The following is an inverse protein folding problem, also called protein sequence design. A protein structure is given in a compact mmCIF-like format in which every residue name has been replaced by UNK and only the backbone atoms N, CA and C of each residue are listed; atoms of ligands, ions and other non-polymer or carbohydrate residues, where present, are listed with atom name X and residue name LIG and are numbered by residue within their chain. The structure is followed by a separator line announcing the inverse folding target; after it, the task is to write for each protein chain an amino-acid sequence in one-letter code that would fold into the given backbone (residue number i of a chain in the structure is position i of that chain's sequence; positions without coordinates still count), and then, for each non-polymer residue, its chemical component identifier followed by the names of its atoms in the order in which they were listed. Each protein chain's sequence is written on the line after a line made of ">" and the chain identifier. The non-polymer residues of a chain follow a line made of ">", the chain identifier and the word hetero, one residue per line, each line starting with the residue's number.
data_IF_626027932688
#
_entry.id   IF_626027932688
#
_cell.length_a   1.000
_cell.length_b   1.000
_cell.length_c   1.000
_cell.angle_alpha   90.00
_cell.angle_beta   90.00
_cell.angle_gamma   90.00
#
_symmetry.space_group_name_H-M   'P 1'
#
loop_
_entity.id
_entity.type
_entity.pdbx_description
1 polymer ?
#
# COMPACT_ATOMS: atom_id res chain seq x y z
N UNK A 1 0.65 37.81 -17.24
CA UNK A 1 -0.47 38.19 -17.04
C UNK A 1 -1.14 38.72 -17.87
N UNK A 2 -2.56 38.23 -17.77
CA UNK A 2 -3.93 38.26 -18.51
C UNK A 2 -4.40 39.83 -17.63
N UNK A 3 -4.89 41.29 -18.25
CA UNK A 3 -5.42 41.91 -17.93
C UNK A 3 -6.68 41.62 -16.73
N UNK A 4 -7.27 41.97 -15.77
CA UNK A 4 -8.48 41.54 -15.61
C UNK A 4 -9.40 42.38 -16.26
N UNK A 5 -10.54 41.28 -16.45
CA UNK A 5 -11.53 42.49 -17.65
C UNK A 5 -12.33 43.48 -16.69
N UNK A 6 -12.17 44.35 -16.97
CA UNK A 6 -12.23 45.78 -16.59
C UNK A 6 -13.84 45.65 -16.62
N UNK A 7 -14.80 45.59 -17.13
CA UNK A 7 -15.71 45.63 -17.54
C UNK A 7 -16.60 45.22 -16.04
N UNK A 8 -16.08 44.44 -15.21
CA UNK A 8 -16.93 44.03 -13.74
C UNK A 8 -16.65 44.96 -12.90
N UNK A 9 -17.97 45.67 -12.29
CA UNK A 9 -18.13 46.65 -11.18
C UNK A 9 -17.83 46.32 -9.43
N UNK A 10 -17.21 44.72 -9.61
CA UNK A 10 -16.37 44.68 -8.11
C UNK A 10 -15.61 43.82 -8.07
N UNK A 11 -14.43 44.22 -7.34
CA UNK A 11 -13.27 43.09 -7.43
C UNK A 11 -12.62 42.87 -6.20
N UNK A 12 -11.86 41.98 -5.66
CA UNK A 12 -11.11 42.17 -4.98
C UNK A 12 -9.37 41.71 -5.09
N UNK A 13 -8.82 43.33 -4.53
CA UNK A 13 -7.09 42.84 -4.92
C UNK A 13 -6.40 42.21 -4.42
N UNK A 14 -5.90 41.02 -4.64
CA UNK A 14 -5.24 40.24 -3.64
C UNK A 14 -3.11 40.21 -4.02
N UNK A 15 -2.69 41.20 -2.72
CA UNK A 15 -1.56 41.65 -2.55
C UNK A 15 -0.83 40.33 -1.95
N UNK A 16 0.42 39.61 -3.33
CA UNK A 16 0.40 38.55 -2.91
C UNK A 16 2.22 38.98 -2.31
N UNK A 17 2.48 39.75 -2.05
CA UNK A 17 4.05 40.19 -1.36
C UNK A 17 3.52 40.65 0.10
N UNK A 18 2.42 41.03 0.79
CA UNK A 18 1.56 41.27 2.03
C UNK A 18 1.64 39.31 2.21
N UNK A 19 1.13 38.94 1.80
CA UNK A 19 1.19 37.01 1.89
C UNK A 19 2.53 36.50 2.17
N UNK A 20 3.19 36.55 1.26
CA UNK A 20 4.97 36.51 2.03
C UNK A 20 5.47 37.18 2.43
N UNK A 21 4.87 38.40 3.27
CA UNK A 21 5.86 38.93 3.99
C UNK A 21 4.92 38.36 5.55
N UNK A 22 4.02 37.91 5.50
CA UNK A 22 3.46 36.98 6.71
C UNK A 22 3.93 36.07 6.88
N UNK A 23 4.12 35.47 5.96
CA UNK A 23 4.52 33.94 6.20
C UNK A 23 6.01 34.30 6.70
N UNK A 24 6.82 35.18 6.36
CA UNK A 24 8.31 35.19 6.51
C UNK A 24 8.22 35.37 7.97
N UNK A 25 7.26 36.53 8.48
CA UNK A 25 7.30 36.93 10.53
C UNK A 25 7.29 35.34 10.86
N UNK A 26 6.09 34.81 10.60
CA UNK A 26 5.43 33.75 11.19
C UNK A 26 6.43 32.62 10.96
N UNK A 27 7.56 32.47 10.18
CA UNK A 27 9.09 31.74 10.51
C UNK A 27 9.46 32.02 11.21
N UNK A 28 10.08 33.37 11.47
CA UNK A 28 10.99 34.06 12.33
C UNK A 28 10.42 33.92 13.71
N UNK A 29 9.29 33.67 13.60
CA UNK A 29 8.79 33.56 15.17
C UNK A 29 8.93 32.02 15.78
N UNK A 30 9.08 31.32 14.53
CA UNK A 30 9.04 29.82 15.00
C UNK A 30 10.09 29.30 15.54
N UNK A 31 10.88 28.32 16.23
CA UNK A 31 11.57 27.93 17.22
C UNK A 31 12.54 27.38 15.92
N UNK A 32 13.59 27.39 16.04
CA UNK A 32 14.46 26.77 15.01
C UNK A 32 14.15 24.87 15.07
N UNK A 33 14.07 24.62 13.21
CA UNK A 33 13.65 23.30 13.00
C UNK A 33 12.18 22.63 12.76
N UNK A 34 11.65 24.29 13.47
CA UNK A 34 9.61 23.57 13.44
C UNK A 34 9.75 24.09 12.20
N UNK A 35 9.07 23.45 11.59
CA UNK A 35 7.94 23.59 10.04
C UNK A 35 6.82 24.79 10.02
N UNK A 36 6.39 25.37 9.26
CA UNK A 36 5.75 26.56 8.88
C UNK A 36 4.35 25.82 8.16
N UNK A 37 3.08 25.61 8.43
CA UNK A 37 1.99 25.29 7.26
C UNK A 37 1.50 27.08 7.27
N UNK A 38 1.11 26.92 5.62
CA UNK A 38 0.17 27.63 5.04
C UNK A 38 -1.10 26.90 5.06
N UNK A 39 -2.29 27.56 6.00
CA UNK A 39 -3.64 26.54 5.99
C UNK A 39 -3.94 27.82 4.89
N UNK A 40 -4.41 26.92 3.20
CA UNK A 40 -4.92 27.77 1.97
C UNK A 40 -6.32 27.19 1.41
N UNK A 41 -7.40 26.70 2.77
CA UNK A 41 -8.38 26.16 2.47
C UNK A 41 -9.48 26.72 2.22
N UNK A 42 -11.00 26.23 1.40
CA UNK A 42 -11.58 27.49 1.12
C UNK A 42 -11.11 28.15 0.10
N UNK A 43 -10.42 27.78 -0.81
CA UNK A 43 -10.21 28.34 -1.83
C UNK A 43 -8.79 29.79 -1.46
N UNK A 44 -8.22 29.07 -0.40
CA UNK A 44 -7.19 30.26 0.30
C UNK A 44 -7.93 31.20 1.01
N UNK A 45 -8.92 30.81 1.59
CA UNK A 45 -10.06 31.98 1.82
C UNK A 45 -10.78 32.99 1.32
N UNK A 46 -10.63 32.33 0.24
CA UNK A 46 -11.25 33.39 -1.37
C UNK A 46 -10.24 34.11 -2.04
N UNK A 47 -8.95 34.16 -1.46
CA UNK A 47 -7.68 34.96 -1.74
C UNK A 47 -7.57 34.16 -3.68
N UNK A 48 -7.79 33.05 -3.68
CA UNK A 48 -7.59 32.43 -4.63
C UNK A 48 -6.46 31.31 -4.66
N UNK A 49 -6.50 30.09 -4.71
CA UNK A 49 -5.48 28.81 -4.54
C UNK A 49 -4.83 29.06 -5.65
N UNK A 50 -4.64 29.27 -6.73
CA UNK A 50 -4.01 28.89 -7.47
C UNK A 50 -2.91 29.86 -7.43
N UNK A 51 -3.00 31.08 -7.37
CA UNK A 51 -2.19 32.15 -6.84
C UNK A 51 -1.80 32.08 -5.91
N UNK A 52 -2.47 31.81 -5.01
CA UNK A 52 -1.36 31.86 -3.17
C UNK A 52 -0.80 30.85 -2.86
N UNK A 53 -1.51 29.50 -3.65
CA UNK A 53 -0.43 28.32 -3.28
C UNK A 53 1.11 28.42 -3.77
N UNK A 54 1.47 28.62 -5.23
CA UNK A 54 2.57 29.38 -5.86
C UNK A 54 3.61 30.06 -5.15
N UNK A 55 2.90 31.46 -5.12
CA UNK A 55 3.30 32.70 -4.56
C UNK A 55 3.76 32.40 -2.45
N UNK A 56 3.25 31.35 -2.11
CA UNK A 56 3.72 30.56 -1.10
C UNK A 56 4.94 29.92 -0.82
N UNK A 57 4.77 28.70 -2.23
CA UNK A 57 5.54 28.02 -2.24
C UNK A 57 7.32 27.94 -1.54
N UNK A 58 8.00 28.63 -2.03
CA UNK A 58 9.57 28.84 -1.15
C UNK A 58 9.56 29.92 0.01
N UNK A 59 8.76 30.01 0.42
CA UNK A 59 8.51 30.54 2.04
C UNK A 59 7.85 29.50 3.27
N UNK A 60 6.80 28.52 2.81
CA UNK A 60 6.11 27.51 3.29
C UNK A 60 7.17 25.90 3.62
N UNK A 61 6.44 25.03 4.37
CA UNK A 61 7.36 24.00 4.18
C UNK A 61 5.73 22.97 3.97
N UNK A 62 4.70 23.46 4.83
CA UNK A 62 3.51 22.26 4.13
C UNK A 62 1.83 23.76 4.04
N UNK A 63 1.37 22.73 3.12
CA UNK A 63 0.32 23.39 2.94
C UNK A 63 -0.42 22.92 3.64
N UNK A 64 -1.93 23.20 4.02
CA UNK A 64 -3.08 22.91 4.64
C UNK A 64 -4.08 22.77 4.07
N UNK A 65 -5.46 22.46 3.46
CA UNK A 65 -5.99 22.23 2.38
C UNK A 65 -7.56 21.77 3.34
N UNK A 66 -8.67 21.83 2.82
CA UNK A 66 -9.56 21.25 3.79
C UNK A 66 -10.72 19.84 3.38
N UNK A 67 -9.78 19.48 1.82
CA UNK A 67 -10.58 18.50 0.85
C UNK A 67 -9.37 18.07 -0.21
N UNK A 68 -9.72 16.79 -0.68
CA UNK A 68 -8.90 16.15 -1.56
C UNK A 68 -8.41 17.11 -3.21
N UNK A 69 -10.00 17.75 -3.36
CA UNK A 69 -10.00 18.60 -4.31
C UNK A 69 -9.25 19.75 -4.36
N UNK A 70 -8.83 20.36 -3.23
CA UNK A 70 -8.47 21.46 -2.97
C UNK A 70 -6.66 21.28 -2.98
N UNK A 71 -6.31 19.62 -2.32
CA UNK A 71 -4.86 19.38 -2.70
C UNK A 71 -4.19 19.56 -4.14
N UNK A 72 -5.42 18.34 -5.01
CA UNK A 72 -5.16 18.61 -6.32
C UNK A 72 -5.34 19.65 -7.06
N UNK A 73 -6.16 20.70 -6.86
CA UNK A 73 -6.16 21.86 -7.53
C UNK A 73 -4.42 22.70 -7.09
N UNK A 74 -3.96 22.63 -5.75
CA UNK A 74 -2.98 22.98 -5.38
C UNK A 74 -1.65 22.52 -5.81
N UNK A 75 -1.74 21.46 -5.96
CA UNK A 75 -0.43 20.47 -6.82
C UNK A 75 -0.36 21.07 -7.96
N UNK A 76 -1.75 20.36 -9.01
CA UNK A 76 -1.56 21.44 -10.48
C UNK A 76 -0.65 22.73 -10.58
N UNK A 77 -1.77 23.84 -9.27
CA UNK A 77 -0.91 24.94 -9.57
C UNK A 77 0.89 24.84 -9.35
N UNK A 78 0.82 24.39 -8.22
CA UNK A 78 2.45 23.97 -7.77
C UNK A 78 3.36 23.26 -8.94
N UNK A 79 2.63 22.39 -10.03
CA UNK A 79 3.87 22.02 -10.61
C UNK A 79 3.66 22.80 -12.50
N UNK A 80 2.69 24.02 -12.44
CA UNK A 80 2.49 24.71 -13.42
C UNK A 80 3.76 25.81 -13.34
N UNK A 81 4.30 25.99 -11.88
CA UNK A 81 5.15 27.08 -12.08
C UNK A 81 6.63 26.71 -11.45
N UNK A 82 7.21 25.65 -11.93
CA UNK A 82 8.67 24.87 -11.57
C UNK A 82 9.01 24.71 -10.26
N UNK A 83 7.63 25.41 -9.48
CA UNK A 83 8.45 24.96 -8.46
C UNK A 83 8.59 23.94 -7.08
N UNK A 84 9.59 23.89 -6.37
CA UNK A 84 10.12 22.82 -6.06
C UNK A 84 9.03 21.96 -5.35
N UNK A 85 8.55 20.64 -6.25
CA UNK A 85 7.87 19.62 -6.23
C UNK A 85 8.26 18.80 -4.73
N UNK A 86 8.04 19.28 -3.34
CA UNK A 86 8.72 18.91 -2.32
C UNK A 86 7.66 19.31 -1.06
N UNK A 87 6.91 19.86 -1.23
CA UNK A 87 5.84 20.42 -0.07
C UNK A 87 4.64 19.45 0.28
N UNK A 88 4.59 18.81 1.09
CA UNK A 88 3.36 18.23 1.87
C UNK A 88 2.09 19.00 1.84
N UNK A 89 1.19 18.46 1.47
CA UNK A 89 -0.65 18.83 1.33
C UNK A 89 -0.95 17.99 2.02
N UNK A 90 -1.37 18.53 3.49
CA UNK A 90 -2.33 18.24 4.00
C UNK A 90 -3.80 18.42 4.45
N UNK A 91 -4.86 17.29 3.93
CA UNK A 91 -5.85 17.30 3.92
C UNK A 91 -6.17 17.68 5.42
N UNK A 92 -6.52 18.55 6.36
CA UNK A 92 -7.42 18.49 7.46
C UNK A 92 -8.43 17.91 7.91
N UNK A 93 -9.31 18.02 6.79
CA UNK A 93 -10.45 17.38 7.06
C UNK A 93 -10.43 15.92 7.13
N UNK A 94 -11.51 15.01 7.50
CA UNK A 94 -11.60 13.64 6.64
C UNK A 94 -11.63 13.22 5.79
N UNK A 95 -10.58 12.50 4.89
CA UNK A 95 -11.10 12.31 3.39
C UNK A 95 -12.86 11.57 3.72
N UNK A 96 -13.78 11.78 2.75
CA UNK A 96 -14.98 11.00 2.84
C UNK A 96 -14.82 9.90 2.09
N UNK A 97 -15.51 8.77 2.06
CA UNK A 97 -15.04 6.94 1.24
C UNK A 97 -14.83 6.99 0.35
N UNK A 98 -15.76 7.87 -0.50
CA UNK A 98 -15.75 8.18 -2.39
C UNK A 98 -14.04 9.17 -2.64
N UNK A 99 -13.69 9.90 -1.72
CA UNK A 99 -12.72 10.24 -1.87
C UNK A 99 -11.72 9.22 -2.12
N UNK A 100 -11.72 8.61 -1.22
CA UNK A 100 -10.32 7.66 -0.54
C UNK A 100 -10.27 6.31 -1.83
N UNK A 101 -11.84 6.29 -2.51
CA UNK A 101 -11.62 5.17 -3.65
C UNK A 101 -11.50 5.62 -4.96
N UNK A 102 -11.58 7.07 -4.86
CA UNK A 102 -11.11 8.12 -6.09
C UNK A 102 -9.45 8.31 -6.22
N UNK A 103 -8.46 8.55 -4.93
CA UNK A 103 -7.98 8.49 -4.76
C UNK A 103 -7.09 7.05 -5.29
N UNK A 104 -7.16 5.40 -4.52
CA UNK A 104 -6.36 4.33 -4.84
C UNK A 104 -7.11 4.27 -6.54
N UNK A 105 -8.13 4.23 -7.09
CA UNK A 105 -8.51 4.09 -8.85
C UNK A 105 -7.79 5.44 -9.45
N UNK A 106 -7.46 6.59 -8.71
CA UNK A 106 -6.28 7.55 -9.50
C UNK A 106 -4.88 7.06 -9.56
N UNK A 107 -4.56 6.56 -8.38
CA UNK A 107 -2.71 5.95 -8.30
C UNK A 107 -3.17 4.54 -9.18
N UNK A 108 -3.99 3.83 -9.37
CA UNK A 108 -4.04 2.79 -10.58
C UNK A 108 -3.88 2.92 -11.89
N UNK A 109 -4.82 4.07 -12.48
CA UNK A 109 -5.14 4.64 -13.87
C UNK A 109 -3.77 5.57 -14.17
N UNK A 110 -2.57 6.03 -13.19
CA UNK A 110 -1.90 6.94 -13.38
C UNK A 110 -0.24 5.83 -13.66
N UNK A 111 -0.74 4.69 -13.22
CA UNK A 111 0.13 4.02 -13.38
C UNK A 111 0.72 3.41 -14.91
N UNK A 112 2.12 3.44 -14.92
CA UNK A 112 2.69 3.26 -16.33
C UNK A 112 3.60 1.94 -16.15
N UNK A 113 4.53 1.87 -15.45
CA UNK A 113 5.58 1.35 -15.39
C UNK A 113 5.11 -0.33 -14.00
N UNK A 114 4.35 0.16 -13.00
CA UNK A 114 4.41 -1.36 -11.76
C UNK A 114 3.24 -0.46 -10.72
N UNK A 115 2.96 -1.89 -10.54
CA UNK A 115 1.69 -1.39 -9.11
C UNK A 115 1.58 -2.70 -8.20
N UNK A 116 2.58 -2.35 -7.32
CA UNK A 116 2.57 -3.27 -6.08
C UNK A 116 1.60 -3.01 -5.05
N UNK A 117 1.16 -3.92 -4.10
CA UNK A 117 -0.20 -3.75 -3.31
C UNK A 117 -0.01 -4.83 -2.58
N UNK A 118 0.56 -4.56 -1.34
CA UNK A 118 0.58 -5.52 -0.14
C UNK A 118 -1.25 -5.15 0.45
N UNK A 119 -1.45 -6.07 0.82
CA UNK A 119 -2.95 -5.40 1.53
C UNK A 119 -3.58 -6.89 2.28
N UNK A 120 -4.83 -6.18 3.17
CA UNK A 120 -5.31 -7.18 4.06
C UNK A 120 -6.53 -7.23 3.44
N UNK A 121 -7.30 -6.56 2.58
CA UNK A 121 -8.36 -6.76 1.93
C UNK A 121 -8.20 -6.34 0.57
N UNK A 122 -8.37 -6.96 -0.50
CA UNK A 122 -8.53 -6.82 -1.71
C UNK A 122 -10.17 -7.28 -2.43
N UNK A 123 -10.63 -5.99 -3.03
CA UNK A 123 -12.03 -5.70 -3.66
C UNK A 123 -11.91 -6.34 -5.05
N UNK A 124 -13.33 -6.76 -5.58
CA UNK A 124 -13.62 -7.10 -7.19
C UNK A 124 -13.42 -5.54 -7.84
N UNK A 125 -13.35 -4.70 -7.17
CA UNK A 125 -13.76 -3.12 -7.72
C UNK A 125 -12.09 -2.52 -8.16
N UNK A 126 -11.41 -3.05 -7.02
CA UNK A 126 -9.84 -2.79 -7.02
C UNK A 126 -9.58 -3.79 -8.11
N UNK A 127 -9.70 -4.59 -7.95
CA UNK A 127 -9.19 -6.31 -8.84
C UNK A 127 -9.29 -5.67 -10.28
N UNK A 128 -10.51 -5.47 -11.13
CA UNK A 128 -10.85 -5.29 -11.90
C UNK A 128 -10.60 -3.65 -12.37
N UNK A 129 -10.49 -2.35 -11.74
CA UNK A 129 -9.19 -1.94 -12.08
C UNK A 129 -8.18 -1.69 -12.69
N UNK A 130 -7.24 -2.65 -11.62
CA UNK A 130 -6.02 -3.24 -12.30
C UNK A 130 -5.67 -4.11 -13.55
N UNK A 131 -6.86 -5.09 -13.43
CA UNK A 131 -7.07 -5.99 -14.57
C UNK A 131 -7.26 -4.89 -16.23
N UNK A 132 -8.63 -3.77 -15.96
CA UNK A 132 -8.22 -2.71 -16.74
C UNK A 132 -7.54 -2.15 -17.38
N UNK A 133 -6.61 -1.48 -16.41
CA UNK A 133 -4.83 -0.37 -16.80
C UNK A 133 -4.12 -1.06 -17.13
N UNK A 134 -3.87 -2.84 -16.99
CA UNK A 134 -3.27 -3.91 -17.57
C UNK A 134 -3.49 -3.72 -19.26
N UNK A 135 -4.85 -3.81 -18.94
CA UNK A 135 -5.35 -3.83 -20.51
C UNK A 135 -5.02 -3.09 -20.95
N UNK A 136 -5.32 -1.83 -20.90
CA UNK A 136 -4.69 -0.54 -21.67
C UNK A 136 -3.76 -0.47 -22.17
N UNK A 137 -2.52 -0.64 -21.30
CA UNK A 137 -1.15 -0.03 -21.33
C UNK A 137 -0.75 -1.24 -22.39
N UNK A 138 -1.58 -2.33 -22.41
CA UNK A 138 -1.44 -3.50 -23.48
C UNK A 138 -1.79 -3.70 -24.53
N UNK A 139 -2.95 -3.12 -24.97
CA UNK A 139 -3.17 -2.00 -26.19
C UNK A 139 -2.36 -1.52 -26.92
N UNK A 140 -1.95 -0.80 -25.72
CA UNK A 140 -0.76 0.76 -26.12
C UNK A 140 0.92 0.32 -26.61
N UNK A 141 0.76 -1.70 -26.08
CA UNK A 141 1.50 -2.10 -26.65
C UNK A 141 2.87 -1.89 -25.59
N UNK A 142 2.67 -1.44 -23.86
CA UNK A 142 3.34 -1.32 -23.12
C UNK A 142 2.95 -2.51 -22.20
N UNK A 143 4.05 -2.94 -21.07
CA UNK A 143 3.41 -3.52 -20.13
C UNK A 143 3.37 -3.12 -18.65
N UNK A 144 2.50 -3.60 -18.04
CA UNK A 144 2.46 -3.00 -16.72
C UNK A 144 2.81 -4.12 -15.74
N UNK A 145 3.81 -4.26 -14.62
CA UNK A 145 3.99 -4.95 -13.44
C UNK A 145 3.32 -5.12 -12.44
N UNK A 146 2.12 -5.98 -12.62
CA UNK A 146 1.50 -6.10 -11.26
C UNK A 146 1.55 -6.95 -10.40
N UNK A 147 1.93 -6.76 -8.92
CA UNK A 147 2.09 -7.24 -7.48
C UNK A 147 1.17 -7.60 -6.57
N UNK A 148 0.42 -8.14 -6.34
CA UNK A 148 -0.64 -7.92 -5.33
C UNK A 148 -0.08 -9.46 -3.87
N UNK A 149 -0.02 -9.06 -2.99
CA UNK A 149 -0.19 -9.76 -1.48
C UNK A 149 -1.58 -9.65 -1.18
N UNK A 150 -2.09 -10.74 -0.74
CA UNK A 150 -3.40 -10.53 -0.63
C UNK A 150 -3.00 -11.45 0.85
N UNK A 151 -4.00 -10.63 2.21
CA UNK A 151 -4.03 -11.63 3.43
C UNK A 151 -4.32 -12.70 3.83
N UNK A 152 -3.54 -13.59 4.14
CA UNK A 152 -4.44 -14.79 4.27
C UNK A 152 -5.31 -14.79 4.96
N UNK A 153 -5.13 -14.17 5.78
CA UNK A 153 -5.80 -13.76 6.97
C UNK A 153 -7.47 -14.80 7.03
N UNK A 154 -7.72 -15.82 8.07
CA UNK A 154 -8.60 -16.33 8.19
C UNK A 154 -9.60 -16.42 9.33
N UNK A 155 -11.05 -16.08 8.02
CA UNK A 155 -12.16 -16.21 9.78
C UNK A 155 -12.30 -17.35 10.73
N UNK A 156 -13.31 -17.04 11.12
CA UNK A 156 -13.62 -18.74 11.84
C UNK A 156 -14.39 -19.49 11.22
N UNK A 157 -14.99 -18.69 9.94
CA UNK A 157 -15.87 -20.21 9.32
C UNK A 157 -14.98 -21.04 8.32
N UNK A 158 -13.72 -20.40 7.92
CA UNK A 158 -12.53 -20.86 7.15
C UNK A 158 -12.18 -19.95 5.87
N UNK A 159 -12.77 -18.93 5.63
CA UNK A 159 -12.72 -18.09 4.60
C UNK A 159 -11.81 -17.25 4.72
N UNK A 160 -11.80 -16.05 4.01
CA UNK A 160 -11.07 -14.76 3.85
C UNK A 160 -12.01 -13.97 2.80
N UNK A 161 -11.89 -12.70 3.23
CA UNK A 161 -12.74 -11.52 2.19
C UNK A 161 -11.81 -11.48 1.11
N UNK A 162 -10.48 -11.91 1.33
CA UNK A 162 -9.80 -11.86 -0.36
C UNK A 162 -10.36 -13.09 -1.37
N UNK A 163 -10.88 -13.81 -1.45
CA UNK A 163 -11.72 -14.63 -2.65
C UNK A 163 -11.86 -14.45 -3.69
N UNK A 164 -13.05 -13.42 -3.69
CA UNK A 164 -13.28 -12.60 -4.56
C UNK A 164 -12.28 -12.28 -5.50
N UNK A 165 -11.44 -11.02 -4.81
CA UNK A 165 -10.74 -10.13 -5.19
C UNK A 165 -9.78 -10.97 -6.14
N UNK A 166 -9.14 -11.75 -5.54
CA UNK A 166 -7.71 -12.86 -5.93
C UNK A 166 -8.54 -13.79 -7.08
N UNK A 167 -9.77 -14.47 -6.91
CA UNK A 167 -9.92 -15.18 -8.33
C UNK A 167 -10.26 -14.13 -9.55
N UNK A 168 -10.85 -12.76 -9.26
CA UNK A 168 -10.82 -11.66 -10.34
C UNK A 168 -9.62 -11.33 -10.88
N UNK A 169 -8.44 -11.43 -10.15
CA UNK A 169 -7.15 -11.13 -10.44
C UNK A 169 -6.45 -12.07 -11.23
N UNK A 170 -6.50 -13.46 -10.93
CA UNK A 170 -6.02 -14.58 -11.51
C UNK A 170 -6.45 -14.80 -13.15
N UNK A 171 -7.95 -14.51 -12.69
CA UNK A 171 -8.73 -14.08 -14.02
C UNK A 171 -7.96 -13.42 -15.26
N UNK A 172 -7.56 -12.30 -14.58
CA UNK A 172 -6.71 -11.62 -15.14
C UNK A 172 -5.18 -11.37 -15.85
N UNK A 173 -5.20 -12.91 -15.47
CA UNK A 173 -3.18 -13.11 -15.04
C UNK A 173 -2.12 -12.30 -14.72
N UNK A 174 -2.85 -11.62 -13.65
CA UNK A 174 -2.20 -10.85 -12.67
C UNK A 174 -1.66 -11.75 -11.52
N UNK A 175 -0.63 -11.29 -11.17
CA UNK A 175 0.27 -12.24 -10.43
C UNK A 175 -0.23 -12.15 -8.58
N UNK A 176 -0.55 -12.98 -7.91
CA UNK A 176 -1.38 -12.43 -6.87
C UNK A 176 -0.15 -13.79 -5.47
N UNK A 177 0.17 -13.28 -4.78
CA UNK A 177 0.74 -14.20 -3.82
C UNK A 177 -0.36 -13.79 -2.71
N UNK A 178 -0.28 -15.23 -1.52
CA UNK A 178 -0.87 -15.03 -0.25
C UNK A 178 0.27 -14.87 0.59
N UNK A 179 -0.23 -13.84 1.68
CA UNK A 179 0.80 -13.82 2.52
C UNK A 179 1.18 -15.07 3.27
N UNK A 180 2.29 -14.94 4.31
CA UNK A 180 3.33 -16.09 4.55
C UNK A 180 3.85 -15.32 5.61
N UNK A 181 3.28 -15.45 6.95
CA UNK A 181 3.87 -13.82 7.48
C UNK A 181 4.63 -14.82 9.04
N UNK A 182 5.63 -15.59 9.42
CA UNK A 182 6.26 -16.63 10.38
C UNK A 182 5.94 -15.66 11.85
N UNK A 183 5.76 -16.75 13.12
CA UNK A 183 5.19 -15.84 14.05
C UNK A 183 5.79 -16.23 15.02
N UNK A 184 6.30 -15.26 16.19
CA UNK A 184 6.79 -14.98 17.30
C UNK A 184 6.15 -16.12 18.08
N UNK A 185 4.97 -16.27 18.59
CA UNK A 185 4.36 -17.00 19.28
C UNK A 185 2.74 -17.35 18.94
N UNK A 186 2.00 -18.16 19.37
CA UNK A 186 1.09 -18.92 18.55
C UNK A 186 -0.10 -17.88 18.44
N UNK A 187 -0.32 -16.98 19.73
CA UNK A 187 -1.33 -16.26 19.89
C UNK A 187 -0.76 -15.16 18.85
N UNK A 188 0.19 -14.53 18.43
CA UNK A 188 0.80 -13.45 17.54
C UNK A 188 0.27 -13.63 16.37
N UNK A 189 -0.86 -12.71 16.10
CA UNK A 189 -1.31 -12.87 14.69
C UNK A 189 -1.08 -11.86 13.83
N UNK A 190 0.28 -11.93 13.50
CA UNK A 190 0.78 -10.88 11.95
C UNK A 190 -0.47 -10.96 10.87
N UNK A 191 -0.25 -9.77 10.45
CA UNK A 191 -1.33 -9.45 9.35
C UNK A 191 -0.38 -8.09 9.02
N UNK A 192 -0.41 -8.94 7.39
CA UNK A 192 -0.19 -7.48 6.29
C UNK A 192 -1.00 -5.89 6.37
N UNK A 193 -0.76 -5.08 7.42
CA UNK A 193 -0.94 -4.06 8.16
C UNK A 193 -0.45 -2.97 7.14
N UNK A 194 0.04 -3.03 6.48
CA UNK A 194 0.55 -2.10 5.25
C UNK A 194 -0.20 -1.91 3.96
N UNK A 195 -1.55 -1.67 4.16
CA UNK A 195 -2.80 -1.29 3.28
C UNK A 195 -2.22 -0.26 2.48
N UNK A 196 -1.40 -0.85 1.52
CA UNK A 196 -0.19 0.07 0.74
C UNK A 196 -0.86 -0.43 -0.65
N UNK A 197 -0.62 0.71 -1.81
CA UNK A 197 -0.43 0.65 -3.46
C UNK A 197 0.60 1.46 -3.43
N UNK A 198 1.66 0.28 -4.16
CA UNK A 198 3.04 1.60 -4.71
C UNK A 198 2.82 1.61 -6.01
N UNK A 199 3.17 2.69 -7.01
CA UNK A 199 3.14 2.66 -8.40
C UNK A 199 4.62 3.61 -8.71
N UNK A 200 4.73 3.58 -9.88
CA UNK A 200 6.08 4.51 -10.33
C UNK A 200 5.66 6.28 -9.83
N UNK A 201 4.33 6.61 -9.64
CA UNK A 201 4.58 7.91 -9.96
C UNK A 201 3.76 8.25 -8.34
N UNK A 202 3.01 7.34 -7.35
CA UNK A 202 1.79 7.65 -6.51
C UNK A 202 2.28 6.64 -5.52
N UNK A 203 2.20 6.77 -4.14
CA UNK A 203 2.53 5.40 -3.18
C UNK A 203 0.66 5.96 -2.65
N UNK A 204 -0.28 5.34 -2.28
CA UNK A 204 -1.07 5.60 -0.87
C UNK A 204 -0.45 4.53 0.09
N UNK A 205 -0.76 5.20 1.19
CA UNK A 205 -0.73 4.26 2.07
C UNK A 205 -1.39 4.53 3.65
N UNK A 206 -1.73 4.06 4.76
CA UNK A 206 -2.45 3.74 5.77
C UNK A 206 -3.56 2.77 6.06
N UNK A 207 -3.90 2.93 6.59
CA UNK A 207 -5.36 2.13 7.17
C UNK A 207 -6.75 1.75 6.38
N UNK A 208 -6.51 2.02 5.13
CA UNK A 208 -7.72 1.99 4.84
C UNK A 208 -7.94 0.68 4.14
N UNK A 209 -8.39 -0.13 4.65
CA UNK A 209 -9.00 -1.44 4.18
C UNK A 209 -9.22 -1.70 3.12
N UNK A 210 -9.28 -1.57 1.84
CA UNK A 210 -9.60 -1.35 1.12
C UNK A 210 -10.97 -2.12 0.29
N UNK A 211 -11.40 -3.20 1.37
CA UNK A 211 -13.05 -3.11 1.55
C UNK A 211 -13.89 -1.94 1.77
N UNK A 212 -15.23 -2.02 1.39
CA UNK A 212 -16.30 -0.82 1.44
C UNK A 212 -16.34 -0.40 2.62
N UNK A 213 -15.79 -1.13 3.53
CA UNK A 213 -16.41 -0.43 5.29
C UNK A 213 -14.59 0.03 6.06
N UNK A 214 -14.03 -0.52 5.32
CA UNK A 214 -12.25 0.32 5.28
C UNK A 214 -12.15 1.59 4.87
N UNK A 215 -12.85 1.49 3.24
CA UNK A 215 -12.81 2.75 2.55
C UNK A 215 -14.37 3.90 3.25
N UNK A 216 -15.01 3.35 4.45
CA UNK A 216 -15.67 4.50 5.02
C UNK A 216 -15.52 4.53 6.28
N UNK A 217 -15.27 3.69 6.98
CA UNK A 217 -15.21 3.66 8.39
C UNK A 217 -13.28 3.88 8.85
N UNK A 218 -12.40 4.72 8.23
CA UNK A 218 -10.87 4.58 8.85
C UNK A 218 -10.90 5.92 9.43
N UNK A 219 -10.04 5.35 10.83
CA UNK A 219 -9.61 6.42 11.89
C UNK A 219 -8.48 6.28 12.13
N UNK A 220 -7.77 5.94 11.26
CA UNK A 220 -6.16 5.95 11.28
C UNK A 220 -5.60 6.78 10.16
N UNK A 221 -4.54 7.21 10.31
CA UNK A 221 -4.13 8.22 9.34
C UNK A 221 -3.73 7.71 7.84
N UNK A 222 -3.93 8.27 6.87
CA UNK A 222 -3.56 7.91 5.50
C UNK A 222 -3.25 8.91 4.14
N UNK A 223 -2.08 8.27 3.53
CA UNK A 223 -1.71 9.50 2.78
C UNK A 223 -1.60 9.09 1.37
N UNK A 224 -1.63 10.17 0.63
CA UNK A 224 -0.99 9.48 -0.94
C UNK A 224 0.61 10.59 -1.03
N UNK A 225 1.32 9.96 -1.51
CA UNK A 225 2.35 10.15 -1.69
C UNK A 225 2.78 10.49 -3.22
N UNK A 226 2.64 11.88 -4.15
CA UNK A 226 3.12 11.62 -5.44
C UNK A 226 4.44 12.19 -5.63
N UNK A 227 5.37 10.71 -6.21
CA UNK A 227 7.03 10.72 -6.72
C UNK A 227 6.84 11.86 -7.83
N UNK A 228 8.11 13.18 -7.13
CA UNK A 228 8.49 13.48 -8.66
C UNK A 228 9.80 12.92 -9.04
N UNK A 229 9.73 12.47 -9.97
CA UNK A 229 10.81 12.13 -10.68
C UNK A 229 12.10 12.89 -11.18
N UNK A 230 12.18 14.79 -10.82
CA UNK A 230 13.15 15.09 -10.83
C UNK A 230 13.95 15.88 -9.50
N UNK A 231 13.18 14.88 -8.86
CA UNK A 231 13.34 14.83 -6.99
C UNK A 231 14.22 13.74 -6.60
N UNK A 232 15.45 13.77 -6.11
CA UNK A 232 16.20 12.34 -5.94
C UNK A 232 15.98 11.75 -4.82
N UNK A 233 15.60 12.27 -3.21
CA UNK A 233 14.58 12.11 -2.37
C UNK A 233 13.36 11.86 -3.09
N UNK A 234 12.64 12.59 -3.29
CA UNK A 234 11.66 11.36 -3.73
C UNK A 234 11.77 10.46 -4.50
N UNK A 235 12.56 10.03 -5.30
CA UNK A 235 12.66 8.87 -6.19
C UNK A 235 13.15 8.09 -4.97
N UNK A 236 14.37 8.10 -4.22
CA UNK A 236 14.71 6.87 -3.33
C UNK A 236 14.09 6.63 -2.33
N UNK A 237 12.84 7.81 -1.67
CA UNK A 237 11.50 7.60 -0.60
C UNK A 237 10.64 6.12 -1.96
N UNK A 238 10.83 6.69 -2.84
CA UNK A 238 9.73 5.21 -3.87
C UNK A 238 10.15 4.05 -3.84
N UNK A 239 11.81 4.35 -4.37
CA UNK A 239 12.80 2.23 -4.29
C UNK A 239 13.13 1.73 -2.98
N UNK A 240 13.35 3.02 -1.73
CA UNK A 240 12.68 2.32 -0.37
C UNK A 240 11.14 1.25 -0.09
N UNK A 241 10.12 2.07 -0.52
CA UNK A 241 8.40 1.51 -0.47
C UNK A 241 8.65 0.42 -1.09
N UNK A 242 9.19 0.35 -2.65
CA UNK A 242 9.61 -0.73 -3.50
C UNK A 242 10.20 -2.04 -3.24
N UNK A 243 11.29 -1.81 -1.94
CA UNK A 243 12.48 -2.79 -2.18
C UNK A 243 11.65 -3.12 -0.62
N UNK A 244 10.86 -2.90 0.27
CA UNK A 244 10.17 -3.18 1.54
C UNK A 244 9.11 -4.24 1.02
N UNK A 245 8.12 -3.50 -0.26
CA UNK A 245 6.77 -4.30 -0.73
C UNK A 245 7.89 -6.02 -1.27
N UNK A 246 9.16 -5.71 -2.33
CA UNK A 246 10.01 -6.84 -2.51
C UNK A 246 10.66 -7.52 -1.59
N UNK A 247 10.98 -7.46 -0.46
CA UNK A 247 11.08 -8.38 0.97
C UNK A 247 10.19 -9.25 1.10
N UNK A 248 9.17 -8.20 0.97
CA UNK A 248 7.39 -8.90 1.75
C UNK A 248 7.23 -10.25 0.43
N UNK A 249 7.67 -9.63 -0.97
CA UNK A 249 6.90 -10.69 -1.84
C UNK A 249 8.10 -11.97 -2.03
N UNK A 250 9.10 -11.58 -1.96
CA UNK A 250 9.95 -12.56 -2.17
C UNK A 250 10.13 -13.68 -0.85
N UNK A 251 10.16 -13.45 0.34
CA UNK A 251 10.67 -14.06 1.86
C UNK A 251 9.26 -14.16 2.60
N UNK A 252 8.12 -13.55 2.21
CA UNK A 252 6.77 -13.71 3.36
C UNK A 252 5.77 -14.18 2.63
N UNK A 253 5.62 -14.38 1.43
CA UNK A 253 4.42 -14.56 0.75
C UNK A 253 4.71 -15.94 -0.17
N UNK A 254 3.52 -16.66 -0.82
CA UNK A 254 3.31 -17.71 -1.73
C UNK A 254 2.55 -17.48 -2.54
N UNK A 255 2.67 -17.83 -4.05
CA UNK A 255 1.92 -17.73 -5.13
C UNK A 255 1.81 -19.41 -5.07
N UNK A 256 0.33 -19.14 -5.69
CA UNK A 256 -0.88 -20.44 -5.84
C UNK A 256 -1.80 -19.90 -6.71
N UNK A 257 -1.71 -20.43 -8.05
CA UNK A 257 -2.76 -20.23 -8.99
C UNK A 257 -4.18 -20.85 -8.68
N UNK A 258 -4.83 -20.72 -8.22
CA UNK A 258 -5.92 -21.36 -8.07
C UNK A 258 -6.34 -22.22 -9.15
N UNK A 259 -6.71 -21.47 -10.06
CA UNK A 259 -7.43 -22.21 -11.23
C UNK A 259 -6.38 -23.49 -12.16
N UNK A 260 -5.62 -23.06 -12.13
CA UNK A 260 -4.38 -24.16 -12.70
C UNK A 260 -4.33 -25.54 -11.51
N UNK A 261 -4.35 -25.43 -10.04
CA UNK A 261 -4.66 -26.66 -9.11
C UNK A 261 -6.24 -26.94 -9.38
N UNK A 262 -7.26 -26.04 -10.17
CA UNK A 262 -8.22 -26.74 -10.06
C UNK A 262 -8.40 -27.49 -11.05
N UNK A 263 -7.91 -27.42 -12.54
CA UNK A 263 -7.88 -27.87 -13.49
C UNK A 263 -7.43 -28.98 -13.77
N UNK A 264 -5.79 -29.21 -12.58
CA UNK A 264 -4.97 -30.18 -13.06
C UNK A 264 -6.14 -31.24 -11.79
N UNK A 265 -6.56 -31.09 -10.65
CA UNK A 265 -6.92 -31.81 -10.24
C UNK A 265 -8.34 -32.40 -10.65
N UNK A 266 -8.81 -31.89 -11.81
CA UNK A 266 -9.89 -32.46 -12.87
C UNK A 266 -9.63 -32.66 -14.25
N UNK A 267 -8.42 -32.88 -14.47
CA UNK A 267 -8.02 -32.88 -15.56
C UNK A 267 -8.80 -34.43 -16.58
N UNK A 268 -8.64 -35.89 -15.63
CA UNK A 268 -9.27 -36.99 -15.69
C UNK A 268 -10.97 -36.31 -16.08
N UNK A 269 -11.09 -35.12 -15.93
CA UNK A 269 -13.06 -35.19 -15.21
C UNK A 269 -13.33 -33.82 -16.64
N UNK A 270 -12.21 -33.66 -17.70
CA UNK A 270 -11.96 -32.71 -18.52
C UNK A 270 -13.33 -32.34 -19.80
N UNK A 271 -13.63 -33.53 -20.35
CA UNK A 271 -15.08 -34.00 -21.40
C UNK A 271 -16.19 -34.02 -20.17
N UNK A 272 -16.51 -33.83 -19.30
CA UNK A 272 -18.04 -33.99 -18.61
C UNK A 272 -18.33 -32.64 -18.66
N UNK A 273 -19.35 -33.13 -19.00
CA UNK A 273 -20.63 -31.77 -19.17
C UNK A 273 -20.46 -30.86 -18.10
N UNK A 274 -20.42 -29.25 -17.85
CA UNK A 274 -20.05 -28.19 -17.00
C UNK A 274 -18.98 -28.19 -16.18
N UNK A 275 -17.77 -28.63 -17.28
CA UNK A 275 -16.54 -28.72 -16.69
C UNK A 275 -16.05 -27.40 -16.06
N UNK A 276 -16.18 -26.20 -16.52
CA UNK A 276 -15.80 -24.60 -16.07
C UNK A 276 -16.65 -24.78 -15.00
N UNK A 277 -17.67 -24.45 -14.82
CA UNK A 277 -18.49 -24.61 -13.68
C UNK A 277 -17.80 -25.68 -12.76
N UNK A 278 -17.42 -27.20 -12.73
CA UNK A 278 -16.86 -27.64 -11.48
C UNK A 278 -15.33 -27.16 -11.46
N UNK A 279 -14.61 -26.34 -12.23
CA UNK A 279 -13.26 -25.77 -12.34
C UNK A 279 -13.31 -24.50 -11.05
N UNK A 280 -14.50 -23.61 -11.32
CA UNK A 280 -14.79 -22.29 -10.64
C UNK A 280 -14.93 -23.43 -9.20
N UNK A 281 -15.94 -24.60 -8.40
CA UNK A 281 -16.22 -24.69 -7.53
C UNK A 281 -14.61 -24.99 -7.01
N UNK A 282 -13.73 -26.16 -7.58
CA UNK A 282 -12.73 -26.91 -7.03
C UNK A 282 -11.35 -25.44 -6.95
N UNK A 283 -11.64 -23.97 -7.20
CA UNK A 283 -10.91 -23.30 -7.09
C UNK A 283 -11.03 -22.86 -5.46
N UNK A 284 -11.77 -22.64 -5.19
CA UNK A 284 -12.66 -22.14 -3.78
C UNK A 284 -12.12 -23.35 -2.73
N UNK A 285 -11.82 -24.62 -3.10
CA UNK A 285 -11.42 -25.78 -2.66
C UNK A 285 -9.97 -25.61 -2.17
N UNK A 286 -9.46 -24.86 -3.45
CA UNK A 286 -7.93 -24.99 -3.33
C UNK A 286 -7.07 -24.22 -2.89
N UNK A 287 -8.16 -22.80 -2.92
CA UNK A 287 -7.78 -21.86 -1.73
C UNK A 287 -8.12 -21.83 0.00
N UNK A 288 -8.86 -22.85 -0.24
CA UNK A 288 -10.00 -23.21 1.24
C UNK A 288 -8.54 -24.06 1.65
N UNK A 289 -7.71 -24.71 1.31
CA UNK A 289 -6.59 -25.83 1.33
C UNK A 289 -5.11 -24.87 1.56
N UNK A 290 -4.99 -23.93 0.91
CA UNK A 290 -4.06 -23.04 0.67
C UNK A 290 -4.15 -22.36 2.42
N UNK A 291 -4.92 -21.50 2.51
CA UNK A 291 -4.99 -21.02 3.41
C UNK A 291 -5.19 -21.91 4.74
N UNK A 292 -5.75 -22.96 4.67
CA UNK A 292 -5.28 -24.04 6.02
C UNK A 292 -4.24 -24.32 6.40
N UNK A 293 -3.17 -24.60 5.32
CA UNK A 293 -1.63 -25.01 5.04
C UNK A 293 -0.38 -23.74 5.64
N UNK A 294 -1.04 -22.38 4.93
CA UNK A 294 -0.57 -21.28 5.50
C UNK A 294 -0.62 -21.18 7.26
N UNK A 295 -1.69 -21.25 7.41
CA UNK A 295 -1.77 -21.29 9.20
C UNK A 295 -0.98 -22.06 10.18
N UNK A 296 -1.25 -23.47 9.36
CA UNK A 296 0.14 -24.39 10.13
C UNK A 296 1.48 -24.02 10.05
N UNK A 297 1.88 -23.50 8.96
CA UNK A 297 2.87 -23.26 8.50
C UNK A 297 3.11 -21.62 9.75
N UNK A 298 2.42 -21.11 9.93
CA UNK A 298 2.09 -19.84 10.67
C UNK A 298 2.34 -20.07 12.07
N UNK A 299 1.54 -21.84 12.32
CA UNK A 299 1.95 -22.13 13.91
C UNK A 299 3.28 -22.86 14.27
N UNK A 300 3.50 -23.71 12.88
CA UNK A 300 4.93 -24.18 13.26
C UNK A 300 6.42 -23.86 13.05
N UNK A 301 5.97 -22.15 12.45
CA UNK A 301 6.70 -21.06 12.32
C UNK A 301 7.04 -20.32 13.60
N UNK A 302 6.10 -20.21 14.86
CA UNK A 302 5.52 -19.81 16.54
C UNK A 302 6.39 -20.97 17.24
N UNK A 303 6.47 -22.12 17.05
CA UNK A 303 7.29 -23.22 18.02
C UNK A 303 8.62 -23.29 17.55
N UNK A 304 9.21 -23.15 15.89
CA UNK A 304 10.25 -22.59 16.08
C UNK A 304 11.10 -21.36 16.18
N UNK A 305 10.15 -20.46 16.47
CA UNK A 305 10.90 -18.93 17.20
C UNK A 305 10.92 -19.10 18.44
N UNK A 306 10.00 -19.75 19.18
CA UNK A 306 10.03 -20.04 20.65
C UNK A 306 11.35 -20.54 20.92
N UNK A 307 12.10 -21.86 20.20
CA UNK A 307 13.09 -22.71 20.12
C UNK A 307 14.18 -21.84 19.92
N UNK A 308 14.49 -20.45 18.78
CA UNK A 308 15.58 -19.56 18.71
C UNK A 308 15.46 -18.74 19.75
N UNK A 309 14.51 -18.60 20.60
CA UNK A 309 14.32 -17.55 21.78
C UNK A 309 15.31 -17.99 22.80
N UNK A 310 15.84 -19.56 22.97
CA UNK A 310 16.11 -19.97 24.06
C UNK A 310 18.34 -19.82 23.82
N UNK A 311 18.20 -19.07 22.76
CA UNK A 311 19.55 -18.85 22.53
C UNK A 311 20.23 -17.85 23.36
N UNK A 312 21.05 -17.12 24.09
CA UNK A 312 21.39 -15.89 25.09
C UNK A 312 21.80 -14.92 23.93
N UNK A 313 22.32 -14.88 22.72
CA UNK A 313 22.61 -13.99 22.08
C UNK A 313 21.05 -13.54 21.71
N UNK A 314 20.08 -14.28 21.10
CA UNK A 314 19.02 -13.82 20.74
C UNK A 314 18.02 -13.24 21.99
N UNK A 315 17.99 -14.01 22.90
CA UNK A 315 17.19 -13.67 24.44
C UNK A 315 18.03 -12.05 24.84
N UNK A 316 19.28 -11.65 24.64
CA UNK A 316 20.14 -10.37 24.91
C UNK A 316 19.12 -9.17 23.54
N UNK A 317 19.45 -9.86 22.23
CA UNK A 317 18.66 -8.65 21.25
C UNK A 317 17.54 -7.93 21.53
N UNK A 318 16.61 -9.35 22.29
CA UNK A 318 15.17 -9.39 22.10
C UNK A 318 15.27 -8.16 23.31
N UNK A 319 16.10 -8.00 24.19
CA UNK A 319 15.70 -7.28 25.35
C UNK A 319 16.12 -5.60 25.06
N UNK A 320 17.30 -5.66 23.87
CA UNK A 320 17.63 -4.48 23.50
C UNK A 320 16.56 -3.80 22.75
N UNK A 321 15.68 -4.73 21.85
CA UNK A 321 14.40 -3.85 21.23
C UNK A 321 13.70 -3.87 21.92
N UNK A 322 13.38 -4.69 22.82
CA UNK A 322 12.06 -4.32 23.93
C UNK A 322 12.32 -2.68 24.31
N UNK A 323 13.63 -2.78 24.86
CA UNK A 323 14.35 -0.98 25.56
C UNK A 323 14.18 -0.20 24.36
N UNK A 324 14.10 -0.46 23.22
CA UNK A 324 14.13 0.60 22.35
C UNK A 324 12.94 1.37 21.41
N UNK A 325 11.87 -0.07 22.45
CA UNK A 325 10.18 0.54 22.12
C UNK A 325 9.39 -0.38 20.66
N UNK A 326 10.18 -1.60 20.85
CA UNK A 326 9.64 -2.69 19.76
C UNK A 326 8.53 -3.46 20.39
N UNK A 327 7.65 -3.82 19.62
CA UNK A 327 6.32 -4.56 20.44
C UNK A 327 6.80 -6.09 20.65
N UNK A 328 6.49 -6.46 21.59
CA UNK A 328 7.06 -8.14 21.88
C UNK A 328 7.06 -8.77 20.94
N UNK A 329 6.10 -9.02 19.90
CA UNK A 329 6.46 -10.18 19.24
C UNK A 329 7.04 -10.07 17.98
N UNK A 330 7.16 -8.23 17.39
CA UNK A 330 7.98 -8.37 16.47
C UNK A 330 10.11 -8.15 17.14
N UNK A 331 9.95 -7.70 18.33
CA UNK A 331 11.18 -7.72 18.81
C UNK A 331 11.63 -9.29 19.11
N UNK A 332 10.83 -10.37 19.09
CA UNK A 332 11.80 -11.77 18.75
C UNK A 332 12.24 -11.93 17.65
N UNK A 333 11.12 -11.57 17.06
CA UNK A 333 11.11 -12.10 15.15
C UNK A 333 12.44 -10.92 14.61
N UNK A 334 12.89 -10.15 14.92
CA UNK A 334 13.58 -9.30 14.79
C UNK A 334 15.04 -9.53 15.15
N UNK A 335 15.30 -10.15 16.32
CA UNK A 335 16.21 -10.68 16.90
C UNK A 335 16.86 -11.82 16.47
N UNK A 336 15.86 -12.37 15.79
CA UNK A 336 16.09 -14.23 15.46
C UNK A 336 16.85 -13.87 14.34
N UNK A 337 16.11 -13.21 13.30
CA UNK A 337 16.33 -12.77 11.98
C UNK A 337 17.92 -11.91 11.76
N UNK A 338 17.83 -11.05 12.79
CA UNK A 338 19.26 -10.68 12.93
C UNK A 338 20.36 -11.50 13.93
N UNK A 339 20.21 -12.03 14.27
CA UNK A 339 21.14 -12.78 14.87
C UNK A 339 21.71 -13.94 13.73
N UNK A 340 20.55 -14.61 12.90
CA UNK A 340 20.51 -15.75 11.85
C UNK A 340 21.48 -15.07 10.60
N UNK A 341 20.89 -13.67 10.10
CA UNK A 341 21.11 -13.12 8.96
C UNK A 341 19.95 -13.73 8.66
N UNK A 342 19.28 -12.82 7.16
CA UNK A 342 17.99 -12.49 6.91
C UNK A 342 18.03 -13.91 5.77
N UNK A 343 19.23 -14.63 4.64
CA UNK A 343 18.97 -15.08 3.63
C UNK A 343 19.04 -16.82 4.82
N UNK A 344 19.73 -16.85 6.12
CA UNK A 344 19.77 -18.12 6.71
C UNK A 344 18.25 -18.28 7.80
N UNK A 345 17.91 -17.55 7.91
CA UNK A 345 16.29 -17.41 8.92
C UNK A 345 15.19 -17.78 7.32
N UNK A 346 15.66 -17.18 6.72
CA UNK A 346 14.07 -18.07 5.77
C UNK A 346 14.55 -18.81 5.11
N UNK A 347 16.25 -19.06 5.09
CA UNK A 347 16.04 -21.14 4.27
C UNK A 347 15.82 -22.01 5.85
N UNK A 348 15.69 -21.64 6.94
CA UNK A 348 15.35 -22.27 8.24
C UNK A 348 14.23 -22.94 8.47
N UNK A 349 13.37 -21.35 8.17
CA UNK A 349 11.93 -21.29 7.87
C UNK A 349 11.33 -22.33 6.56
N UNK A 350 12.06 -22.39 5.78
CA UNK A 350 11.96 -23.29 4.75
C UNK A 350 12.45 -24.44 4.88
N UNK A 351 12.84 -25.09 5.81
CA UNK A 351 12.49 -26.43 6.01
C UNK A 351 11.86 -26.90 7.00
N UNK A 352 10.87 -26.31 7.42
CA UNK A 352 10.03 -26.71 8.48
C UNK A 352 8.93 -27.65 7.74
N UNK A 353 8.22 -28.43 8.29
CA UNK A 353 7.31 -29.71 7.48
C UNK A 353 5.72 -29.05 6.72
N UNK A 354 5.22 -27.86 7.74
CA UNK A 354 4.07 -27.11 6.67
C UNK A 354 5.12 -26.40 5.49
N UNK A 355 5.78 -26.00 4.96
CA UNK A 355 6.52 -25.38 4.33
C UNK A 355 5.99 -26.14 3.24
N UNK A 356 6.80 -27.69 3.72
CA UNK A 356 6.98 -28.72 2.50
C UNK A 356 5.65 -28.76 2.16
N UNK A 357 4.88 -29.51 3.11
CA UNK A 357 3.12 -29.50 3.14
C UNK A 357 2.69 -28.34 2.37
N UNK A 358 2.59 -27.15 2.44
CA UNK A 358 2.35 -26.00 1.43
C UNK A 358 3.00 -26.02 -0.02
N UNK A 359 4.39 -26.47 -0.14
CA UNK A 359 4.44 -26.30 -1.38
C UNK A 359 3.91 -27.33 -2.49
N UNK A 360 3.72 -28.44 -1.82
CA UNK A 360 3.29 -29.91 -2.24
C UNK A 360 1.90 -29.48 -3.53
N UNK A 361 1.26 -28.45 -3.02
CA UNK A 361 0.16 -27.93 -3.57
C UNK A 361 0.48 -27.11 -5.33
N UNK A 362 1.99 -26.41 -5.48
CA UNK A 362 2.64 -26.32 -6.46
C UNK A 362 2.70 -27.36 -7.43
N UNK A 363 3.04 -28.30 -7.13
CA UNK A 363 2.18 -29.83 -8.07
C UNK A 363 1.24 -29.83 -8.84
N UNK A 364 0.44 -29.04 -8.08
CA UNK A 364 -0.45 -29.04 -9.45
C UNK A 364 -1.09 -27.53 -9.98
N UNK A 365 0.15 -27.00 -9.78
CA UNK A 365 0.08 -25.12 -10.39
C UNK A 365 1.10 -24.70 -11.37
#
# INVERSE_FOLDING_TARGET
>A
MTEPDRQRRCWAEIDLDALRHNAAVCRRQAPPGAEVMAVVKADAYGHGLERVGPALADVVDVFGVANVREAERLHRALGETGAPTGRDIVVLGPALPAEREALVLHAISEAEEFVYIPTFVITRAVARALAARKAELKAKGKSLDIKVIADAGIYSYGGTPNTHGVLALEDAGIDVHWSLLPRSTADHDRKIHAKQIITDKMEFFGSTNLSNKGLTDNWELSGLVMFDPDDADSMATREQSKASFLKLWDHESFSLDSRKVAEKRLEESSDVKDYAMRVEEARHSALKSLLSRIRQFELESAAWMQTQAQDPAVEKRRQENLVAGMAEGYALLNAVETTLGTDEFYAQLNKLDAMRSLRSLRRYG
#
